data_IF_891066129447
#
_entry.id   IF_891066129447
#
_cell.length_a   1.000
_cell.length_b   1.000
_cell.length_c   1.000
_cell.angle_alpha   90.00
_cell.angle_beta   90.00
_cell.angle_gamma   90.00
#
_symmetry.space_group_name_H-M   'P 1'
#
loop_
_entity.id
_entity.type
_entity.pdbx_description
1 polymer ?
#
# COMPACT_ATOMS: atom_id res chain seq x y z
N UNK A 1 6.09 -13.38 -24.04
CA UNK A 1 7.53 -13.52 -23.27
C UNK A 1 7.15 -13.28 -21.80
N UNK A 2 7.26 -13.84 -20.91
CA UNK A 2 6.91 -13.42 -19.65
C UNK A 2 8.31 -12.95 -19.06
N UNK A 3 8.53 -11.45 -18.59
CA UNK A 3 10.03 -11.00 -18.46
C UNK A 3 10.43 -11.40 -17.27
N UNK A 4 11.38 -12.24 -17.26
CA UNK A 4 11.63 -12.98 -15.69
C UNK A 4 12.34 -12.37 -15.12
N UNK A 5 12.03 -11.08 -14.95
CA UNK A 5 12.37 -10.18 -13.70
C UNK A 5 11.18 -9.72 -12.67
N UNK A 6 10.20 -10.65 -12.94
CA UNK A 6 8.86 -9.75 -11.91
C UNK A 6 9.36 -10.37 -10.58
N UNK A 7 9.03 -9.00 -9.60
CA UNK A 7 9.31 -9.94 -8.01
C UNK A 7 8.14 -10.48 -7.66
N UNK A 8 8.30 -11.76 -7.25
CA UNK A 8 7.11 -12.88 -6.93
C UNK A 8 6.81 -13.14 -5.38
N UNK A 9 7.42 -11.75 -4.57
CA UNK A 9 7.50 -11.80 -3.18
C UNK A 9 6.56 -10.67 -2.48
N UNK A 10 5.60 -10.99 -2.04
CA UNK A 10 4.54 -10.33 -0.95
C UNK A 10 5.35 -10.04 0.53
N UNK A 11 5.53 -9.50 1.18
CA UNK A 11 5.91 -8.94 2.59
C UNK A 11 4.78 -8.86 3.45
N UNK A 12 4.84 -9.79 4.54
CA UNK A 12 3.68 -9.61 5.38
C UNK A 12 4.80 -9.14 6.95
N UNK A 13 5.04 -7.84 7.41
CA UNK A 13 5.89 -7.54 8.92
C UNK A 13 4.73 -8.34 10.11
N UNK A 14 5.26 -9.30 10.64
CA UNK A 14 4.62 -10.06 11.81
C UNK A 14 5.07 -9.79 13.19
N UNK A 15 4.02 -9.52 14.12
CA UNK A 15 4.30 -8.90 15.41
C UNK A 15 3.51 -9.63 16.47
N UNK A 16 3.14 -10.86 16.07
CA UNK A 16 1.71 -12.09 16.75
C UNK A 16 0.53 -10.75 17.32
N UNK A 17 0.24 -10.25 16.47
CA UNK A 17 -0.84 -9.34 17.08
C UNK A 17 -2.48 -9.41 15.51
N UNK A 18 -3.39 -9.56 16.38
CA UNK A 18 -4.17 -9.53 15.36
C UNK A 18 -4.35 -8.68 14.11
N UNK A 19 -3.79 -7.69 14.90
CA UNK A 19 -3.41 -6.33 12.73
C UNK A 19 -2.47 -7.12 12.44
N UNK A 20 -1.54 -7.91 12.36
CA UNK A 20 -0.78 -8.72 11.41
C UNK A 20 -1.21 -10.34 10.31
N UNK A 21 -2.32 -10.43 11.30
CA UNK A 21 -3.45 -11.43 11.00
C UNK A 21 -4.65 -10.75 9.73
N UNK A 22 -4.68 -9.70 10.60
CA UNK A 22 -5.73 -8.89 9.43
C UNK A 22 -4.85 -8.22 8.10
N UNK A 23 -3.45 -8.10 8.47
CA UNK A 23 -2.95 -7.91 6.99
C UNK A 23 -2.75 -9.12 5.76
N UNK A 24 -2.73 -10.36 7.02
CA UNK A 24 -2.23 -11.59 6.33
C UNK A 24 -3.33 -11.59 5.48
N UNK A 25 -4.42 -11.36 5.63
CA UNK A 25 -5.68 -12.22 4.76
C UNK A 25 -5.53 -11.17 3.88
N UNK A 26 -5.30 -10.08 3.68
CA UNK A 26 -5.34 -9.26 2.77
C UNK A 26 -3.78 -9.60 1.66
N UNK A 27 -2.85 -9.69 1.88
CA UNK A 27 -1.98 -10.40 1.44
C UNK A 27 -2.46 -11.59 1.09
N UNK A 28 -2.76 -12.60 1.30
CA UNK A 28 -3.77 -13.98 0.83
C UNK A 28 -4.46 -13.84 -0.68
N UNK A 29 -4.88 -12.78 -0.67
CA UNK A 29 -5.66 -11.90 -1.26
C UNK A 29 -5.32 -11.23 -3.09
N UNK A 30 -4.01 -10.85 -2.19
CA UNK A 30 -3.15 -10.14 -3.13
C UNK A 30 -2.73 -11.49 -3.72
N UNK A 31 -1.68 -11.98 -3.14
CA UNK A 31 -0.95 -12.91 -3.33
C UNK A 31 -1.85 -14.11 -4.61
N UNK A 32 -2.88 -14.59 -4.29
CA UNK A 32 -3.44 -15.64 -5.44
C UNK A 32 -4.28 -14.54 -6.63
N UNK A 33 -4.48 -13.17 -6.35
CA UNK A 33 -4.61 -12.42 -7.45
C UNK A 33 -3.45 -12.08 -8.66
N UNK A 34 -2.08 -11.81 -7.81
CA UNK A 34 -1.16 -11.78 -8.33
C UNK A 34 -0.32 -12.77 -8.30
N UNK A 35 0.03 -14.04 -8.15
CA UNK A 35 0.72 -15.37 -8.26
C UNK A 35 1.98 -15.24 -7.86
N UNK A 36 1.81 -14.73 -6.60
CA UNK A 36 2.77 -14.20 -5.52
C UNK A 36 3.02 -15.07 -4.24
N UNK A 37 4.18 -15.07 -3.65
CA UNK A 37 4.22 -15.97 -2.37
C UNK A 37 4.44 -14.83 -1.29
N UNK A 38 4.21 -15.53 0.06
CA UNK A 38 4.20 -14.91 1.12
C UNK A 38 5.42 -14.94 1.99
N UNK A 39 5.72 -13.65 2.69
CA UNK A 39 7.04 -13.85 3.45
C UNK A 39 6.67 -13.68 4.81
N UNK A 40 6.84 -13.79 5.70
CA UNK A 40 6.32 -13.49 7.17
C UNK A 40 7.57 -12.97 7.61
N UNK A 41 7.88 -11.90 7.39
CA UNK A 41 8.96 -10.96 8.45
C UNK A 41 8.78 -10.49 9.58
N UNK A 42 9.36 -11.39 10.89
CA UNK A 42 9.15 -11.18 12.36
C UNK A 42 10.67 -10.00 12.43
N UNK A 43 10.89 -9.14 13.29
CA UNK A 43 11.73 -8.11 13.31
C UNK A 43 12.07 -8.80 14.86
N UNK A 44 13.27 -8.74 15.03
CA UNK A 44 14.21 -9.00 16.69
C UNK A 44 14.73 -7.85 17.06
N UNK A 45 15.18 -7.35 18.29
CA UNK A 45 15.95 -6.42 18.99
C UNK A 45 17.22 -6.34 17.80
N UNK A 46 17.78 -5.30 17.45
CA UNK A 46 19.28 -5.24 17.16
C UNK A 46 20.30 -6.44 18.29
N UNK A 47 20.02 -6.16 19.46
CA UNK A 47 20.79 -6.54 20.48
C UNK A 47 20.52 -8.54 20.90
N UNK A 48 19.58 -8.42 20.18
CA UNK A 48 18.95 -10.48 20.33
C UNK A 48 20.18 -11.30 20.37
N UNK A 49 20.02 -11.94 21.21
CA UNK A 49 21.07 -13.00 21.36
C UNK A 49 20.70 -14.36 20.10
N UNK A 50 21.56 -15.06 19.53
CA UNK A 50 21.44 -16.02 18.57
C UNK A 50 20.53 -17.13 19.48
N UNK A 51 20.13 -17.10 20.25
CA UNK A 51 19.18 -18.60 21.46
C UNK A 51 17.75 -17.45 20.91
N UNK A 52 17.31 -16.30 21.31
CA UNK A 52 16.37 -15.67 20.93
C UNK A 52 16.27 -15.36 19.47
N UNK A 53 16.50 -15.31 18.65
CA UNK A 53 16.19 -14.68 17.14
C UNK A 53 15.97 -16.74 17.18
N UNK A 54 16.69 -17.86 17.50
CA UNK A 54 16.29 -19.14 16.97
C UNK A 54 14.73 -19.55 17.75
N UNK A 55 14.75 -18.81 18.87
CA UNK A 55 12.93 -19.21 19.68
C UNK A 55 12.27 -18.44 18.46
N UNK A 56 12.68 -17.07 18.05
CA UNK A 56 11.49 -16.04 17.34
C UNK A 56 11.57 -16.98 16.10
N UNK A 57 12.32 -17.48 15.20
CA UNK A 57 12.57 -18.39 14.15
C UNK A 57 11.27 -19.40 14.84
N UNK A 58 11.33 -20.78 15.76
CA UNK A 58 10.63 -21.26 15.76
C UNK A 58 9.16 -20.76 16.11
N UNK A 59 8.53 -20.00 16.92
CA UNK A 59 7.76 -19.38 17.23
C UNK A 59 7.00 -19.20 15.63
N UNK A 60 7.33 -18.29 15.09
CA UNK A 60 7.05 -17.79 13.33
C UNK A 60 6.75 -19.31 12.46
N UNK A 61 8.00 -20.16 12.76
CA UNK A 61 7.35 -21.40 11.96
C UNK A 61 5.90 -21.94 12.19
N UNK A 62 5.66 -22.25 13.64
CA UNK A 62 4.73 -23.02 14.36
C UNK A 62 3.26 -21.97 13.58
N UNK A 63 3.64 -20.40 13.43
CA UNK A 63 2.58 -19.70 13.02
C UNK A 63 2.67 -20.12 11.78
N UNK A 64 3.39 -20.23 10.50
CA UNK A 64 3.29 -20.56 9.19
C UNK A 64 2.24 -21.97 9.04
N UNK A 65 2.68 -22.60 9.88
CA UNK A 65 2.01 -23.76 10.07
C UNK A 65 0.61 -23.91 10.04
N UNK A 66 0.31 -22.94 11.04
CA UNK A 66 -1.27 -22.95 11.43
C UNK A 66 -2.10 -22.14 10.23
N UNK A 67 -1.27 -21.17 9.62
CA UNK A 67 -1.69 -20.64 8.86
C UNK A 67 -1.86 -21.52 7.59
N UNK A 68 -0.54 -22.29 7.21
CA UNK A 68 -1.49 -23.48 6.03
C UNK A 68 -2.45 -24.53 6.28
N UNK A 69 -2.91 -24.62 7.68
CA UNK A 69 -3.97 -25.11 8.11
C UNK A 69 -4.99 -24.26 7.92
N UNK A 70 -5.05 -22.97 8.59
CA UNK A 70 -6.25 -22.47 8.39
C UNK A 70 -6.96 -21.93 6.44
N UNK A 71 -5.94 -21.38 5.90
CA UNK A 71 -5.85 -20.61 4.47
C UNK A 71 -5.48 -21.42 3.66
N UNK A 72 -4.93 -22.76 3.55
CA UNK A 72 -4.60 -23.23 2.60
C UNK A 72 -3.29 -22.96 2.01
N UNK A 73 -2.62 -21.84 2.56
CA UNK A 73 -1.41 -21.15 1.51
C UNK A 73 -0.15 -21.21 2.66
N UNK A 74 0.91 -21.73 1.61
CA UNK A 74 1.75 -21.84 2.20
C UNK A 74 2.72 -20.36 2.85
N UNK A 75 3.38 -20.24 3.61
CA UNK A 75 4.36 -18.49 4.27
C UNK A 75 5.57 -19.16 4.74
N UNK A 76 6.73 -18.01 3.80
CA UNK A 76 8.03 -18.27 4.59
C UNK A 76 8.00 -17.72 5.72
N UNK A 77 8.69 -18.09 6.56
CA UNK A 77 8.78 -17.39 8.07
C UNK A 77 10.50 -16.98 7.65
N UNK A 78 10.31 -15.70 7.98
CA UNK A 78 11.82 -15.01 8.31
C UNK A 78 12.39 -14.16 9.04
N UNK A 79 12.77 -14.32 10.01
CA UNK A 79 13.50 -13.48 11.29
C UNK A 79 14.79 -12.18 10.76
N UNK A 80 14.53 -11.39 11.20
CA UNK A 80 15.71 -10.40 10.97
C UNK A 80 16.41 -9.73 12.33
N UNK A 81 17.50 -9.27 12.63
CA UNK A 81 17.48 -9.07 14.01
C UNK A 81 17.28 -6.65 13.27
N UNK A 82 17.11 -6.01 14.21
CA UNK A 82 17.20 -4.88 13.97
C UNK A 82 15.86 -3.57 14.54
N UNK A 83 16.01 -2.76 13.91
CA UNK A 83 14.81 -1.32 14.12
C UNK A 83 14.00 -1.72 13.20
N UNK A 84 12.54 -1.96 13.22
CA UNK A 84 11.56 -1.95 12.42
C UNK A 84 10.88 -1.12 11.35
N UNK A 85 11.78 0.09 11.17
CA UNK A 85 12.25 1.57 10.63
C UNK A 85 12.76 1.37 9.55
N UNK A 86 14.15 0.39 9.54
CA UNK A 86 15.13 0.22 8.87
C UNK A 86 14.70 -1.06 8.10
N UNK A 87 14.47 -2.20 8.58
CA UNK A 87 14.85 -3.40 8.66
C UNK A 87 13.40 -4.23 7.45
N UNK A 88 12.39 -3.05 7.69
CA UNK A 88 11.11 -3.54 6.36
C UNK A 88 11.61 -3.10 5.50
N UNK A 89 11.95 -1.94 5.10
CA UNK A 89 12.06 -1.44 3.76
C UNK A 89 13.37 -1.78 3.12
N UNK A 90 14.43 -2.11 4.29
CA UNK A 90 15.98 -2.46 3.42
C UNK A 90 15.48 -4.01 2.97
N UNK A 91 14.79 -4.89 3.62
CA UNK A 91 14.55 -6.79 3.63
C UNK A 91 13.62 -6.33 2.26
N UNK A 92 12.57 -5.66 2.14
CA UNK A 92 11.94 -5.72 1.28
C UNK A 92 12.54 -4.89 0.15
N UNK A 93 13.69 -4.25 -0.55
CA UNK A 93 14.44 -3.82 -1.44
C UNK A 93 15.44 -4.95 -1.94
N UNK A 94 16.02 -5.53 -0.45
CA UNK A 94 17.25 -6.65 -1.03
C UNK A 94 16.28 -7.72 -1.98
N UNK A 95 15.20 -8.31 -1.31
CA UNK A 95 14.55 -9.46 -1.81
C UNK A 95 13.76 -9.05 -2.98
N UNK A 96 13.99 -7.47 -3.70
CA UNK A 96 12.83 -7.16 -4.25
C UNK A 96 11.29 -7.33 -4.33
N UNK A 97 10.83 -7.16 -3.05
CA UNK A 97 9.44 -7.74 -2.78
C UNK A 97 8.43 -6.63 -3.69
N UNK A 98 7.51 -7.24 -4.40
CA UNK A 98 6.68 -6.17 -4.95
C UNK A 98 5.59 -5.63 -4.64
N UNK A 99 5.44 -6.24 -2.82
CA UNK A 99 4.51 -5.24 -2.00
C UNK A 99 4.82 -5.20 -1.02
N UNK A 100 4.73 -4.71 0.24
CA UNK A 100 4.85 -4.83 1.44
C UNK A 100 3.42 -4.67 2.04
N UNK A 101 2.35 -5.99 3.09
CA UNK A 101 1.06 -5.39 3.57
C UNK A 101 1.44 -5.38 5.07
N UNK A 102 1.09 -4.15 5.51
CA UNK A 102 1.36 -3.84 6.84
C UNK A 102 0.14 -3.38 8.01
N UNK A 103 0.18 -4.33 8.86
CA UNK A 103 -0.75 -4.00 9.98
C UNK A 103 -0.49 -2.97 10.66
N UNK A 104 -1.41 -1.31 10.49
CA UNK A 104 -1.13 -0.02 11.79
C UNK A 104 -2.00 -0.22 12.77
N UNK A 105 -1.99 -0.20 13.78
CA UNK A 105 -2.90 0.31 14.91
C UNK A 105 -3.25 1.75 14.52
N UNK A 106 -4.69 2.01 14.28
CA UNK A 106 -5.21 3.80 14.48
C UNK A 106 -4.35 4.53 15.85
N UNK A 107 -5.43 5.29 16.09
CA UNK A 107 -4.94 6.76 16.95
C UNK A 107 -4.70 5.97 18.63
N UNK A 108 -5.52 4.72 18.99
CA UNK A 108 -6.04 4.05 20.03
C UNK A 108 -4.59 3.10 20.39
N UNK A 109 -3.63 3.30 20.92
CA UNK A 109 -3.00 1.73 21.08
C UNK A 109 -1.37 1.94 21.99
N UNK A 110 -1.51 1.76 22.93
CA UNK A 110 -0.59 2.11 23.82
C UNK A 110 1.39 1.77 23.59
N UNK A 111 1.21 0.72 22.30
CA UNK A 111 2.87 -0.07 22.20
C UNK A 111 2.64 -0.18 20.18
N UNK A 112 1.89 0.81 19.70
CA UNK A 112 1.62 0.18 18.10
C UNK A 112 2.22 1.37 17.09
N UNK A 113 2.24 0.36 15.88
CA UNK A 113 2.67 1.15 14.58
C UNK A 113 1.25 2.32 14.70
N UNK A 114 1.81 3.23 14.54
CA UNK A 114 0.45 4.31 14.33
C UNK A 114 0.90 5.09 13.03
N UNK A 115 0.34 5.66 12.37
CA UNK A 115 0.06 6.43 10.88
C UNK A 115 1.74 7.36 10.78
N UNK A 116 1.69 7.25 11.82
CA UNK A 116 3.25 8.35 11.49
C UNK A 116 4.21 7.16 12.13
N UNK A 117 3.88 5.84 12.60
CA UNK A 117 5.73 5.18 12.36
C UNK A 117 5.48 4.49 11.42
N UNK A 118 4.17 4.12 10.36
CA UNK A 118 3.93 3.46 9.64
C UNK A 118 4.54 4.22 8.24
N UNK A 119 3.92 5.72 8.42
CA UNK A 119 4.94 6.50 7.49
C UNK A 119 6.59 6.79 7.30
N UNK A 120 6.93 6.74 8.58
CA UNK A 120 8.28 6.49 8.90
C UNK A 120 9.44 5.39 8.32
N UNK A 121 8.49 4.20 8.26
CA UNK A 121 8.69 3.29 7.80
C UNK A 121 8.73 3.05 5.64
N UNK A 122 7.73 3.68 5.71
CA UNK A 122 6.84 3.80 3.89
C UNK A 122 8.38 4.59 3.07
N UNK A 123 8.57 5.81 4.27
CA UNK A 123 9.43 7.07 2.91
C UNK A 123 10.38 6.32 2.45
N UNK A 124 11.45 5.66 3.49
CA UNK A 124 12.79 5.19 2.84
C UNK A 124 12.67 4.32 1.98
N UNK A 125 11.38 3.53 1.69
CA UNK A 125 11.51 2.47 0.67
C UNK A 125 11.06 2.74 -1.08
N UNK A 126 11.63 1.78 -1.66
CA UNK A 126 11.67 1.61 -3.02
C UNK A 126 10.27 0.81 -3.14
N UNK A 127 9.49 -0.22 -2.33
CA UNK A 127 8.79 -1.14 -2.66
C UNK A 127 7.36 -0.19 -1.81
N UNK A 128 5.91 -0.13 -2.70
CA UNK A 128 4.63 0.11 -2.29
C UNK A 128 4.52 -0.56 -0.84
N UNK A 129 3.55 -0.09 -0.13
CA UNK A 129 3.25 -0.42 1.10
C UNK A 129 1.57 -0.52 0.69
N UNK A 130 0.74 -1.35 1.39
CA UNK A 130 -0.62 -1.70 1.44
C UNK A 130 -0.55 -1.75 3.11
N UNK A 131 -1.25 -1.01 3.64
CA UNK A 131 -1.56 -0.11 5.10
C UNK A 131 -3.19 -0.66 5.66
N UNK A 132 -3.25 -1.43 6.28
CA UNK A 132 -4.62 -2.32 7.07
C UNK A 132 -4.77 -1.83 8.40
N UNK A 133 -5.69 -0.35 8.80
CA UNK A 133 -5.52 -0.82 10.11
C UNK A 133 -7.21 -1.62 10.49
N UNK A 134 -7.53 -2.45 9.65
CA UNK A 134 -9.04 -3.11 10.14
C UNK A 134 -8.71 -4.81 9.46
N UNK A 135 -10.06 -5.47 10.34
CA UNK A 135 -9.94 -6.72 9.60
C UNK A 135 -10.92 -6.53 8.38
N UNK A 136 -10.43 -7.37 7.59
CA UNK A 136 -11.59 -7.26 6.03
C UNK A 136 -12.51 -7.48 6.58
N UNK A 137 -13.38 -6.76 5.75
CA UNK A 137 -14.75 -7.47 5.49
C UNK A 137 -15.25 -8.57 4.80
N UNK A 138 -16.26 -9.11 4.93
CA UNK A 138 -16.62 -10.58 4.34
C UNK A 138 -16.49 -11.07 3.13
N UNK A 139 -16.07 -9.90 2.28
CA UNK A 139 -15.61 -10.23 1.10
C UNK A 139 -14.24 -9.50 0.54
N UNK A 140 -13.04 -9.84 0.59
CA UNK A 140 -11.68 -8.77 0.55
C UNK A 140 -12.03 -9.03 -1.14
N UNK A 141 -12.40 -8.11 -1.34
CA UNK A 141 -11.98 -7.50 -2.68
C UNK A 141 -11.70 -6.05 -3.04
N UNK A 142 -10.69 -5.18 -3.56
CA UNK A 142 -10.85 -3.99 -4.28
C UNK A 142 -11.66 -3.48 -5.14
N UNK A 143 -12.85 -3.47 -4.90
CA UNK A 143 -14.08 -3.57 -5.95
C UNK A 143 -13.89 -1.85 -6.58
N UNK A 144 -14.21 -0.85 -5.33
CA UNK A 144 -14.09 0.66 -5.57
C UNK A 144 -12.90 1.45 -4.94
N UNK A 145 -11.59 2.11 -6.02
CA UNK A 145 -10.85 2.60 -5.64
C UNK A 145 -10.88 4.07 -5.75
N UNK A 146 -10.13 4.60 -4.54
CA UNK A 146 -10.31 5.90 -5.04
C UNK A 146 -8.90 6.18 -5.24
N UNK A 147 -8.89 6.96 -6.15
CA UNK A 147 -7.61 8.12 -6.81
C UNK A 147 -7.42 9.16 -7.07
N UNK A 148 -6.75 9.78 -5.83
CA UNK A 148 -6.61 11.12 -5.92
C UNK A 148 -5.79 11.78 -7.00
N UNK A 149 -6.70 12.66 -7.44
CA UNK A 149 -5.75 13.83 -8.80
C UNK A 149 -5.42 15.20 -8.42
N UNK A 150 -3.78 15.39 -8.34
CA UNK A 150 -3.73 16.68 -7.76
C UNK A 150 -2.66 18.00 -9.24
N UNK A 151 -2.31 18.65 -8.92
CA UNK A 151 -1.39 19.08 -9.54
C UNK A 151 0.39 18.65 -9.95
N UNK A 152 0.82 17.72 -8.66
CA UNK A 152 1.79 17.33 -7.99
C UNK A 152 2.22 16.10 -9.30
N UNK A 153 3.09 15.75 -10.06
CA UNK A 153 3.94 15.90 -11.38
C UNK A 153 2.80 14.35 -11.85
N UNK A 154 3.66 13.80 -12.81
CA UNK A 154 3.07 12.88 -13.43
C UNK A 154 3.26 10.97 -12.21
N UNK A 155 1.84 10.92 -11.69
CA UNK A 155 2.07 9.53 -10.87
C UNK A 155 2.03 8.68 -11.76
N UNK A 156 2.85 8.21 -12.44
CA UNK A 156 2.72 6.82 -13.38
C UNK A 156 2.60 5.61 -12.22
N UNK A 157 3.80 5.09 -11.43
CA UNK A 157 3.74 4.17 -10.39
C UNK A 157 2.10 4.19 -9.90
N UNK A 158 1.85 5.20 -9.37
CA UNK A 158 1.04 4.89 -8.61
C UNK A 158 -0.48 4.82 -9.21
N UNK A 159 -0.53 5.24 -11.03
CA UNK A 159 -1.24 4.51 -12.03
C UNK A 159 -1.54 3.35 -12.15
N UNK A 160 0.10 3.14 -12.60
CA UNK A 160 0.29 1.29 -12.95
C UNK A 160 -0.33 0.24 -11.48
N UNK A 161 -0.30 0.71 -10.44
CA UNK A 161 -0.93 -0.13 -9.37
C UNK A 161 -2.50 0.47 -9.69
N UNK A 162 -3.21 1.40 -9.68
CA UNK A 162 -4.45 1.55 -10.29
C UNK A 162 -4.99 0.32 -11.10
N UNK A 163 -4.03 0.74 -12.07
CA UNK A 163 -4.66 0.00 -13.83
C UNK A 163 -4.16 -2.06 -13.11
N UNK A 164 -3.13 -2.71 -12.42
CA UNK A 164 -3.33 -3.59 -11.68
C UNK A 164 -4.15 -3.97 -10.90
N UNK A 165 -4.52 -3.47 -9.97
CA UNK A 165 -5.47 -4.30 -8.80
C UNK A 165 -6.95 -3.79 -10.04
N UNK A 166 -7.23 -2.42 -10.82
CA UNK A 166 -8.06 -2.80 -11.87
C UNK A 166 -8.99 -3.84 -12.53
N UNK A 167 -7.68 -4.22 -13.03
CA UNK A 167 -7.27 -5.32 -13.80
C UNK A 167 -7.87 -7.07 -13.00
N UNK A 168 -7.10 -7.61 -11.92
CA UNK A 168 -6.98 -8.49 -11.10
C UNK A 168 -8.28 -8.21 -10.25
N UNK A 169 -9.01 -7.43 -9.97
CA UNK A 169 -9.96 -7.25 -8.94
C UNK A 169 -11.10 -6.73 -9.86
N UNK A 170 -11.40 -6.63 -11.13
CA UNK A 170 -12.29 -5.96 -11.72
C UNK A 170 -12.94 -4.47 -11.21
N UNK A 171 -11.75 -3.32 -10.79
CA UNK A 171 -12.00 -2.46 -9.97
C UNK A 171 -12.55 -1.20 -10.94
N UNK A 172 -13.73 -0.80 -10.40
CA UNK A 172 -13.77 0.76 -10.42
C UNK A 172 -13.53 1.87 -9.96
N UNK A 173 -12.39 2.44 -10.97
CA UNK A 173 -11.15 3.58 -10.60
C UNK A 173 -12.55 4.91 -10.36
N UNK A 174 -12.05 5.45 -8.98
CA UNK A 174 -12.99 6.80 -8.98
C UNK A 174 -11.69 7.77 -8.79
N UNK A 175 -11.73 8.28 -10.25
CA UNK A 175 -10.76 9.75 -10.29
C UNK A 175 -10.74 11.00 -9.58
N UNK A 176 -10.71 11.18 -8.40
CA UNK A 176 -11.12 12.02 -7.45
C UNK A 176 -9.67 13.60 -7.64
N UNK A 177 -10.79 14.95 -8.50
CA UNK A 177 -10.12 15.49 -9.27
C UNK A 177 -9.88 16.11 -8.01
N UNK A 178 -8.92 17.20 -7.82
CA UNK A 178 -9.04 18.27 -6.84
C UNK A 178 -8.99 20.06 -7.60
N UNK A 179 -9.88 20.53 -6.71
CA UNK A 179 -10.36 21.64 -7.63
C UNK A 179 -9.31 23.08 -7.31
N UNK A 180 -8.80 23.79 -8.38
CA UNK A 180 -8.24 24.77 -8.02
C UNK A 180 -8.97 26.17 -8.85
N UNK A 181 -8.33 27.28 -8.15
CA UNK A 181 -9.03 29.17 -9.00
C UNK A 181 -7.71 29.00 -9.71
N UNK A 182 -6.22 29.12 -9.40
CA UNK A 182 -5.65 29.13 -10.04
C UNK A 182 -5.31 28.26 -11.46
N UNK A 183 -5.24 29.11 -12.23
CA UNK A 183 -5.24 28.70 -13.73
C UNK A 183 -4.25 27.61 -14.51
N UNK A 184 -3.17 27.89 -13.64
CA UNK A 184 -1.43 27.30 -13.97
C UNK A 184 -1.69 25.92 -13.41
N UNK A 185 -2.35 25.53 -11.98
CA UNK A 185 -2.30 24.38 -11.05
C UNK A 185 -3.72 23.75 -11.78
N UNK A 186 -4.67 24.27 -12.22
CA UNK A 186 -6.08 23.52 -12.76
C UNK A 186 -5.59 22.79 -14.04
N UNK A 187 -4.98 23.42 -14.98
CA UNK A 187 -4.07 22.96 -16.26
C UNK A 187 -3.25 21.94 -15.63
N UNK A 188 -2.18 21.78 -15.08
CA UNK A 188 -1.18 20.52 -14.29
C UNK A 188 -2.12 19.44 -14.13
N UNK A 189 -3.42 19.68 -13.23
CA UNK A 189 -4.47 19.03 -12.85
C UNK A 189 -5.37 18.23 -13.93
N UNK A 190 -5.69 18.84 -14.90
CA UNK A 190 -6.23 18.34 -15.83
C UNK A 190 -5.50 17.92 -17.13
N UNK A 191 -4.01 17.70 -17.30
CA UNK A 191 -2.78 16.94 -17.43
C UNK A 191 -2.92 15.69 -17.21
N UNK A 192 -2.70 15.81 -15.58
CA UNK A 192 -2.35 14.41 -14.92
C UNK A 192 -3.73 13.74 -14.82
N UNK A 193 -5.43 14.28 -14.88
CA UNK A 193 -6.29 13.37 -15.47
C UNK A 193 -6.39 12.53 -16.69
N UNK A 194 -6.52 13.31 -17.51
CA UNK A 194 -6.58 13.28 -18.83
C UNK A 194 -4.86 12.11 -19.19
N UNK A 195 -3.95 12.03 -18.35
CA UNK A 195 -3.19 11.15 -18.64
C UNK A 195 -3.51 9.78 -17.58
N UNK A 196 -3.93 9.76 -16.65
CA UNK A 196 -5.13 8.77 -16.01
C UNK A 196 -5.99 7.95 -17.21
N UNK A 197 -6.96 9.12 -17.46
CA UNK A 197 -8.22 8.35 -17.95
C UNK A 197 -7.23 7.72 -19.46
N UNK A 198 -6.73 8.34 -20.33
CA UNK A 198 -6.20 7.61 -21.49
C UNK A 198 -5.70 6.10 -20.99
N UNK A 199 -5.04 5.74 -20.40
CA UNK A 199 -4.35 4.89 -19.74
C UNK A 199 -4.92 3.92 -18.77
N UNK A 200 -6.49 3.91 -18.38
CA UNK A 200 -7.31 3.49 -17.97
C UNK A 200 -8.26 2.98 -18.96
N UNK A 201 -8.43 3.89 -19.83
CA UNK A 201 -9.29 3.47 -21.46
C UNK A 201 -8.05 2.37 -21.85
N UNK A 202 -7.29 2.82 -22.34
CA UNK A 202 -6.39 1.55 -22.86
C UNK A 202 -6.08 0.42 -22.48
N UNK A 203 -5.99 0.31 -20.87
CA UNK A 203 -6.27 -0.99 -20.07
C UNK A 203 -8.22 -1.51 -19.90
N UNK A 204 -8.77 -0.62 -20.64
CA UNK A 204 -10.23 -1.37 -20.75
C UNK A 204 -10.81 -1.36 -18.92
N UNK A 205 -10.72 -0.45 -18.48
CA UNK A 205 -11.02 -0.15 -16.52
C UNK A 205 -11.91 0.40 -16.44
N UNK A 206 -12.84 0.31 -16.00
CA UNK A 206 -14.11 1.24 -15.51
C UNK A 206 -13.64 2.38 -14.80
N UNK A 207 -13.79 3.55 -14.71
CA UNK A 207 -13.64 4.55 -14.56
C UNK A 207 -14.76 5.83 -14.14
N UNK A 208 -14.99 6.72 -13.29
CA UNK A 208 -14.93 7.40 -12.79
C UNK A 208 -14.36 8.84 -12.20
N UNK A 209 -14.64 10.23 -13.24
CA UNK A 209 -14.42 11.29 -12.73
C UNK A 209 -15.46 12.09 -11.29
N UNK A 210 -15.12 12.46 -10.48
CA UNK A 210 -15.42 13.10 -9.62
C UNK A 210 -14.47 14.09 -8.99
N UNK A 211 -15.23 15.57 -9.11
CA UNK A 211 -15.03 17.05 -8.58
C UNK A 211 -14.56 17.13 -6.83
N UNK A 212 -13.68 17.26 -5.85
CA UNK A 212 -13.75 17.66 -4.80
C UNK A 212 -14.54 19.14 -4.78
N UNK A 213 -15.17 19.03 -3.46
CA UNK A 213 -15.84 20.27 -3.25
C UNK A 213 -15.23 21.28 -2.75
N UNK A 214 -13.63 21.41 -2.73
CA UNK A 214 -13.11 21.97 -2.19
C UNK A 214 -13.24 22.87 -0.87
N UNK A 215 -13.55 22.67 -0.07
CA UNK A 215 -14.29 23.32 1.05
C UNK A 215 -13.47 22.97 2.27
N UNK A 216 -12.84 21.69 2.61
CA UNK A 216 -11.60 21.06 3.54
C UNK A 216 -10.31 21.14 2.66
N UNK A 217 -9.48 20.11 3.33
CA UNK A 217 -8.14 19.96 3.07
C UNK A 217 -8.68 18.90 2.14
N UNK A 218 -8.03 18.66 0.93
CA UNK A 218 -8.18 17.69 -0.06
C UNK A 218 -7.92 15.82 0.31
N UNK A 219 -7.08 16.04 1.24
CA UNK A 219 -7.31 14.85 2.39
C UNK A 219 -7.89 13.91 2.70
N UNK A 220 -8.88 14.96 3.63
CA UNK A 220 -10.09 15.07 4.34
C UNK A 220 -11.53 14.63 3.14
N UNK A 221 -11.00 15.63 2.47
CA UNK A 221 -12.09 15.41 1.22
C UNK A 221 -12.08 14.01 0.61
N UNK A 222 -10.91 13.98 0.54
CA UNK A 222 -10.51 12.33 -0.44
C UNK A 222 -10.96 10.90 0.73
N UNK A 223 -10.87 11.32 2.08
CA UNK A 223 -11.30 9.98 3.13
C UNK A 223 -12.53 10.01 2.90
N UNK A 224 -13.16 11.29 3.46
CA UNK A 224 -14.70 12.06 2.90
C UNK A 224 -15.71 10.74 2.05
N UNK A 225 -15.07 11.26 1.14
CA UNK A 225 -15.45 10.67 -0.27
C UNK A 225 -15.48 9.44 -0.46
N UNK A 226 -14.12 8.55 -0.21
CA UNK A 226 -13.90 7.26 0.06
C UNK A 226 -14.77 6.59 0.80
N UNK A 227 -15.48 7.40 2.24
CA UNK A 227 -16.72 6.79 2.84
C UNK A 227 -17.92 6.48 2.23
N UNK A 228 -18.38 7.38 1.75
CA UNK A 228 -19.61 7.85 1.25
C UNK A 228 -19.84 6.99 0.20
N UNK A 229 -19.05 6.86 -0.72
CA UNK A 229 -19.19 5.29 -1.90
C UNK A 229 -18.69 4.07 -1.50
N UNK A 230 -18.40 4.10 0.01
CA UNK A 230 -17.66 2.65 0.29
C UNK A 230 -16.57 2.23 0.10
N UNK A 231 -15.57 2.75 -0.23
CA UNK A 231 -13.94 2.05 -1.12
C UNK A 231 -13.78 1.70 -0.35
N UNK A 232 -12.97 0.40 -1.03
CA UNK A 232 -12.05 -0.51 -0.55
C UNK A 232 -10.71 -0.16 -0.52
N UNK A 233 -10.50 0.72 -1.47
CA UNK A 233 -8.92 1.17 -1.39
C UNK A 233 -8.60 2.85 -1.81
N UNK A 234 -7.54 3.47 -1.17
CA UNK A 234 -7.75 4.90 -1.30
C UNK A 234 -5.93 4.33 -2.04
N UNK A 235 -5.18 4.63 -3.48
CA UNK A 235 -4.37 4.83 -3.80
C UNK A 235 -3.71 5.91 -3.44
N UNK A 236 -2.38 6.25 -3.13
CA UNK A 236 -1.57 7.34 -2.65
C UNK A 236 -0.32 7.43 -3.29
N UNK A 237 -0.19 8.50 -3.05
CA UNK A 237 1.61 8.76 -3.90
C UNK A 237 2.17 9.39 -2.62
N UNK A 238 3.37 9.24 -2.04
CA UNK A 238 4.14 9.54 -1.02
C UNK A 238 5.15 10.32 -1.09
N UNK A 239 5.07 11.69 -0.34
CA UNK A 239 5.87 12.88 -0.87
C UNK A 239 7.45 12.62 -0.94
N UNK A 240 8.32 13.06 -2.42
CA UNK A 240 10.04 12.77 -2.23
C UNK A 240 10.51 13.67 -0.91
N UNK A 241 9.87 15.21 -0.56
CA UNK A 241 10.50 15.65 0.39
C UNK A 241 9.81 15.57 1.49
N UNK A 242 10.17 14.82 2.60
CA UNK A 242 9.48 14.74 3.57
C UNK A 242 10.72 14.98 4.73
N UNK A 243 9.65 16.47 5.64
CA UNK A 243 10.86 16.88 6.69
C UNK A 243 10.34 16.01 7.84
N UNK A 244 11.86 16.26 9.26
CA UNK A 244 11.34 15.76 10.42
C UNK A 244 10.31 16.73 11.08
N UNK A 245 9.95 18.31 10.21
CA UNK A 245 8.70 18.85 10.46
C UNK A 245 7.89 18.22 9.95
N UNK A 246 7.13 17.91 8.71
CA UNK A 246 6.02 17.34 8.60
C UNK A 246 5.51 16.12 9.30
N UNK A 247 6.45 15.52 10.14
CA UNK A 247 6.26 14.68 11.14
C UNK A 247 5.79 15.07 11.94
N UNK A 248 6.20 16.31 12.55
CA UNK A 248 5.56 17.07 14.03
C UNK A 248 4.24 17.45 13.54
N UNK A 249 4.02 17.90 12.34
CA UNK A 249 2.30 18.67 12.24
C UNK A 249 1.44 18.33 11.49
N UNK A 250 1.76 16.44 11.26
CA UNK A 250 0.33 15.92 11.05
C UNK A 250 0.26 15.90 9.61
N UNK A 251 1.07 15.44 8.84
CA UNK A 251 0.95 15.72 7.54
C UNK A 251 -0.17 15.34 6.64
N UNK A 252 -0.31 15.22 5.33
CA UNK A 252 -1.64 14.90 4.90
C UNK A 252 -1.88 13.30 4.44
N UNK A 253 -0.45 12.55 4.39
CA UNK A 253 -0.16 10.99 4.38
C UNK A 253 -0.44 10.76 5.09
N UNK A 254 -0.02 10.99 6.76
CA UNK A 254 -0.39 10.38 7.93
C UNK A 254 -1.95 10.47 8.12
N UNK A 255 -2.50 11.19 7.95
CA UNK A 255 -3.92 11.38 8.39
C UNK A 255 -4.91 10.52 7.54
N UNK A 256 -4.07 10.14 6.03
CA UNK A 256 -4.64 9.10 5.18
C UNK A 256 -4.32 7.65 5.50
N UNK A 257 -3.43 7.26 6.03
CA UNK A 257 -2.94 6.24 7.15
C UNK A 257 -3.81 6.04 8.04
N UNK A 258 -3.57 6.59 8.89
CA UNK A 258 -4.12 6.42 10.06
C UNK A 258 -6.12 6.97 10.01
N UNK A 259 -6.82 7.03 8.64
CA UNK A 259 -8.19 7.71 8.43
C UNK A 259 -8.92 6.99 9.50
N UNK A 260 -9.74 7.42 9.97
CA UNK A 260 -10.52 7.43 10.72
C UNK A 260 -11.75 5.98 10.73
N UNK A 261 -12.11 5.79 9.24
CA UNK A 261 -12.81 4.69 8.82
C UNK A 261 -12.52 3.41 8.39
N UNK A 262 -10.68 3.26 8.41
CA UNK A 262 -9.88 2.09 7.99
C UNK A 262 -10.17 1.35 7.23
N UNK A 263 -10.43 2.48 6.22
CA UNK A 263 -10.36 2.24 4.60
C UNK A 263 -8.44 2.21 4.24
N UNK A 264 -7.93 0.97 3.65
CA UNK A 264 -7.08 0.44 3.41
C UNK A 264 -6.33 1.44 2.57
N UNK A 265 -5.04 1.60 2.32
CA UNK A 265 -4.08 2.73 1.96
C UNK A 265 -3.13 2.26 1.09
N UNK A 266 -3.05 2.31 -0.18
CA UNK A 266 -1.90 1.91 -0.76
C UNK A 266 -0.83 3.51 -1.25
N UNK A 267 0.15 3.30 -0.36
CA UNK A 267 1.61 4.04 -0.68
C UNK A 267 2.19 3.51 -2.00
N UNK A 268 2.14 4.51 -3.07
CA UNK A 268 3.48 4.38 -3.49
C UNK A 268 4.40 5.64 -3.88
N UNK A 269 5.50 4.54 -3.52
CA UNK A 269 6.80 5.95 -3.77
C UNK A 269 7.48 5.85 -5.21
N UNK A 270 7.36 7.27 -5.06
CA UNK A 270 7.81 7.81 -6.49
C UNK A 270 9.17 7.68 -7.05
N UNK A 271 9.92 6.55 -6.46
CA UNK A 271 10.92 5.52 -7.02
C UNK A 271 10.96 4.32 -6.73
N UNK A 272 9.64 3.92 -6.81
CA UNK A 272 9.11 2.50 -6.14
C UNK A 272 9.77 2.16 -8.03
N UNK A 273 10.57 0.97 -7.98
CA UNK A 273 10.93 0.54 -9.47
C UNK A 273 9.97 -0.15 -9.34
N UNK A 274 9.23 0.01 -10.73
CA UNK A 274 8.01 -0.82 -11.58
C UNK A 274 8.51 -2.69 -11.31
N UNK A 275 9.76 -3.08 -10.34
CA UNK A 275 9.96 -4.30 -11.15
C UNK A 275 9.49 -5.74 -10.61
N UNK A 276 8.27 -5.11 -9.71
CA UNK A 276 6.74 -5.89 -9.80
C UNK A 276 5.48 -6.25 -10.65
N UNK A 277 5.25 -4.67 -11.08
CA UNK A 277 3.96 -4.57 -12.26
C UNK A 277 4.76 -4.91 -13.45
N UNK A 278 4.83 -5.89 -13.57
CA UNK A 278 5.28 -6.18 -15.52
C UNK A 278 4.74 -5.18 -16.33
N UNK A 279 5.59 -5.19 -17.55
CA UNK A 279 5.91 -4.08 -18.61
C UNK A 279 4.11 -4.10 -19.16
N UNK A 280 3.12 -4.03 -18.95
CA UNK A 280 1.88 -4.55 -19.40
C UNK A 280 1.07 -2.99 -19.82
N UNK A 281 2.22 -1.87 -19.49
CA UNK A 281 1.41 -0.70 -19.99
C UNK A 281 1.83 0.06 -21.38
N UNK A 282 3.17 -0.79 -22.07
CA UNK A 282 3.62 -0.63 -23.47
C UNK A 282 2.97 -0.95 -24.32
N UNK A 283 1.85 -1.59 -24.54
CA UNK A 283 1.73 -2.47 -26.00
C UNK A 283 2.37 -1.97 -26.94
N UNK A 284 2.99 -3.14 -27.65
CA UNK A 284 4.10 -2.85 -28.87
C UNK A 284 2.78 -2.32 -29.80
N UNK A 285 2.77 -0.87 -30.62
CA UNK A 285 2.35 -0.70 -31.69
C UNK A 285 2.61 -1.40 -32.89
#
# INVERSE_FOLDING_TARGET
MINKDESKIIIVPWDFTHISEYALEYAINAAHALEKEIFLLHIVNKDATEEQEKEALKRLEKQADEILQKYQIQVQPVVRKGSIFNVISDYASEVKAALVVMGTHGVTGTQKITGSWALKVIIGSKVPFLVIQEKPGTAVGFNKIVYPVDFKGENKEQLQWAIYFGKYFNSKIYLFKRPFRDSSLLKKTNTNLNFAIRFLRQNNLEYEIVEAPGKISFDRETIQFAVDIKADLIIIITSRHFTFLDYLFGNREQRMLSNPSNIPVLCVNPHATSAGVGQFMWGST
#
